data_IF_488573397240
#
_entry.id   IF_488573397240
#
_cell.length_a   1.000
_cell.length_b   1.000
_cell.length_c   1.000
_cell.angle_alpha   90.00
_cell.angle_beta   90.00
_cell.angle_gamma   90.00
#
_symmetry.space_group_name_H-M   'P 1'
#
loop_
_entity.id
_entity.type
_entity.pdbx_description
1 polymer ?
#
# COMPACT_ATOMS: atom_id res chain seq x y z
N UNK A 1 -12.94 10.58 6.71
CA UNK A 1 -13.44 9.98 5.16
C UNK A 1 -12.12 9.15 4.63
N UNK A 2 -12.32 8.19 4.11
CA UNK A 2 -10.98 7.30 3.85
C UNK A 2 -10.71 8.58 2.77
N UNK A 3 -9.03 8.81 2.58
CA UNK A 3 -8.65 9.41 1.65
C UNK A 3 -8.04 8.63 0.17
N UNK A 4 -9.34 8.30 -0.50
CA UNK A 4 -9.16 7.16 -1.55
C UNK A 4 -8.03 7.78 -2.36
N UNK A 5 -7.31 9.03 -2.37
CA UNK A 5 -6.41 9.25 -3.51
C UNK A 5 -5.12 8.46 -2.82
N UNK A 6 -4.88 9.00 -1.59
CA UNK A 6 -3.85 8.17 -0.92
C UNK A 6 -3.68 6.86 -1.20
N UNK A 7 -4.58 5.86 -0.99
CA UNK A 7 -5.05 4.76 -0.86
C UNK A 7 -4.66 4.06 -2.28
N UNK A 8 -5.17 4.89 -3.66
CA UNK A 8 -4.58 4.72 -5.26
C UNK A 8 -2.87 5.27 -5.04
N UNK A 9 -2.44 5.75 -4.66
CA UNK A 9 -1.39 6.24 -4.85
C UNK A 9 -0.35 5.36 -4.59
N UNK A 10 -1.17 4.81 -2.91
CA UNK A 10 0.02 3.69 -1.88
C UNK A 10 -0.30 2.31 -2.50
N UNK A 11 -1.32 2.18 -3.13
CA UNK A 11 -1.57 1.00 -3.83
C UNK A 11 -0.50 0.85 -5.04
N UNK A 12 -0.52 1.69 -5.88
CA UNK A 12 0.44 1.81 -7.64
C UNK A 12 1.75 1.78 -6.97
N UNK A 13 2.23 2.22 -5.92
CA UNK A 13 3.88 2.28 -5.16
C UNK A 13 4.11 0.85 -4.94
N UNK A 14 3.24 0.21 -4.41
CA UNK A 14 3.34 -1.14 -4.01
C UNK A 14 3.42 -1.77 -4.98
N UNK A 15 2.35 -1.93 -5.72
CA UNK A 15 2.49 -2.65 -6.70
C UNK A 15 4.29 -2.51 -7.81
N UNK A 16 4.48 -1.64 -7.55
CA UNK A 16 6.14 -1.33 -8.48
C UNK A 16 7.12 -1.73 -7.47
N UNK A 17 7.12 -1.68 -6.22
CA UNK A 17 8.35 -2.26 -5.65
C UNK A 17 8.11 -3.92 -5.39
N UNK A 18 6.99 -4.78 -6.03
CA UNK A 18 7.03 -6.11 -6.08
C UNK A 18 7.72 -6.86 -5.04
N UNK A 19 8.07 -6.49 -3.86
CA UNK A 19 8.81 -6.99 -2.51
C UNK A 19 8.35 -6.47 -1.37
N UNK A 20 8.10 -6.96 -0.59
CA UNK A 20 7.86 -7.12 0.90
C UNK A 20 8.90 -5.56 1.06
N UNK A 21 8.14 -4.61 1.69
CA UNK A 21 8.78 -3.80 2.36
C UNK A 21 8.08 -2.76 3.80
N UNK A 22 9.38 -2.10 4.35
CA UNK A 22 8.74 -1.64 5.81
C UNK A 22 7.43 -0.46 5.55
N UNK A 23 6.60 -0.46 6.70
CA UNK A 23 5.41 0.62 6.58
C UNK A 23 6.55 1.84 6.71
N UNK A 24 7.69 2.18 7.19
CA UNK A 24 8.57 2.97 7.15
C UNK A 24 8.84 3.69 5.77
N UNK A 25 9.30 2.47 5.01
CA UNK A 25 10.14 2.46 3.74
C UNK A 25 9.12 3.09 3.20
N UNK A 26 7.99 2.63 2.78
CA UNK A 26 6.90 3.11 2.43
C UNK A 26 6.44 4.40 2.90
N UNK A 27 6.31 5.02 3.81
CA UNK A 27 6.29 6.18 4.16
C UNK A 27 7.05 7.28 3.82
N UNK A 28 8.78 6.51 3.94
CA UNK A 28 9.60 7.84 3.70
C UNK A 28 10.03 7.54 1.85
N UNK A 29 9.35 6.69 1.22
CA UNK A 29 9.71 6.72 -0.18
C UNK A 29 8.33 7.86 -0.69
N UNK A 30 7.06 8.02 -0.31
CA UNK A 30 5.85 8.67 -0.74
C UNK A 30 5.82 10.10 0.07
N UNK A 31 5.93 10.02 1.47
CA UNK A 31 6.06 11.45 2.07
C UNK A 31 6.35 12.37 0.87
N UNK A 32 5.32 13.36 1.01
CA UNK A 32 5.48 14.81 0.30
C UNK A 32 5.26 14.69 -1.43
N UNK A 33 5.66 13.33 -1.91
CA UNK A 33 4.61 12.53 -3.37
C UNK A 33 3.16 13.00 -3.31
N UNK A 34 2.77 14.08 -4.30
CA UNK A 34 1.68 14.61 -4.48
C UNK A 34 0.48 15.10 -3.19
N UNK A 35 1.31 15.97 -2.21
CA UNK A 35 1.13 16.36 -1.27
C UNK A 35 0.32 15.68 0.03
N UNK A 36 0.67 14.31 0.16
CA UNK A 36 0.94 12.90 0.63
C UNK A 36 1.88 13.40 1.94
N UNK A 37 0.94 13.21 3.17
CA UNK A 37 1.59 13.13 4.73
C UNK A 37 1.74 11.73 4.96
N UNK A 38 2.80 11.55 6.23
CA UNK A 38 3.21 10.26 6.48
C UNK A 38 1.81 9.24 7.01
N UNK A 39 1.02 10.17 8.31
CA UNK A 39 -0.21 9.59 8.30
C UNK A 39 -1.05 9.30 7.39
N UNK A 40 -1.42 9.86 6.67
CA UNK A 40 -2.20 9.61 5.63
C UNK A 40 -1.70 7.90 4.69
N UNK A 41 -0.25 7.83 4.28
CA UNK A 41 0.48 6.85 4.28
C UNK A 41 0.02 5.84 4.82
N UNK A 42 -0.24 5.97 5.88
CA UNK A 42 -0.43 4.46 7.03
C UNK A 42 -1.78 4.74 7.00
N UNK A 43 -2.30 4.97 6.83
CA UNK A 43 -4.00 4.97 6.96
C UNK A 43 -4.52 4.29 5.27
N UNK A 44 -3.55 5.02 4.38
CA UNK A 44 -3.84 4.13 2.98
C UNK A 44 -3.31 2.74 3.44
N UNK A 45 -2.11 2.69 4.08
CA UNK A 45 -1.65 1.16 4.67
C UNK A 45 -2.74 0.38 5.00
N UNK A 46 -3.15 1.03 5.92
CA UNK A 46 -3.81 0.26 7.02
C UNK A 46 -5.31 -0.20 6.32
N UNK A 47 -6.11 0.87 5.13
CA UNK A 47 -7.01 0.39 4.51
C UNK A 47 -6.71 -0.93 3.50
N UNK A 48 -5.35 -1.18 3.00
CA UNK A 48 -5.08 -1.83 2.02
C UNK A 48 -5.16 -3.43 2.90
N UNK A 49 -4.32 -3.18 3.96
CA UNK A 49 -4.71 -4.58 4.78
C UNK A 49 -6.03 -5.07 5.26
N UNK A 50 -6.87 -3.87 5.83
CA UNK A 50 -8.44 -4.17 5.88
C UNK A 50 -9.05 -5.24 4.93
N UNK A 51 -8.38 -4.33 3.27
CA UNK A 51 -9.39 -4.33 2.25
C UNK A 51 -8.74 -5.84 1.46
N UNK A 52 -7.76 -6.34 2.51
CA UNK A 52 -7.54 -7.51 2.45
C UNK A 52 -6.23 -7.32 0.73
N UNK A 53 -5.82 -6.78 0.50
CA UNK A 53 -4.83 -6.13 -0.55
C UNK A 53 -3.36 -6.30 0.25
N UNK A 54 -3.61 -5.89 1.05
CA UNK A 54 -1.97 -6.06 1.71
C UNK A 54 -2.31 -7.07 3.05
N UNK A 55 -0.58 -7.50 3.68
CA UNK A 55 -1.06 -8.07 4.70
C UNK A 55 0.32 -7.71 5.76
N UNK A 56 0.61 -7.47 6.79
CA UNK A 56 1.23 -7.10 7.44
C UNK A 56 2.20 -8.56 7.72
N UNK A 57 3.20 -8.64 7.59
CA UNK A 57 4.00 -9.64 8.32
C UNK A 57 4.66 -9.63 9.49
N UNK A 58 4.96 -10.61 10.15
CA UNK A 58 6.09 -10.49 11.37
C UNK A 58 7.22 -9.36 11.11
N UNK A 59 7.72 -8.37 12.12
CA UNK A 59 8.43 -7.78 11.93
C UNK A 59 8.00 -6.63 10.93
N UNK A 60 6.79 -5.89 11.20
CA UNK A 60 6.26 -4.91 10.60
C UNK A 60 6.54 -4.79 8.94
N UNK A 61 6.63 -5.39 8.56
CA UNK A 61 6.92 -5.63 6.80
C UNK A 61 5.64 -5.66 6.25
N UNK A 62 4.77 -4.89 4.97
CA UNK A 62 3.90 -5.30 4.29
C UNK A 62 4.29 -5.87 2.97
N UNK A 63 3.40 -7.04 3.10
CA UNK A 63 3.49 -7.31 1.85
C UNK A 63 2.17 -7.32 1.37
N UNK A 64 2.12 -6.63 -0.07
CA UNK A 64 1.28 -6.20 -1.28
C UNK A 64 0.83 -7.27 -1.88
N UNK A 65 -0.03 -7.27 -1.96
CA UNK A 65 -0.81 -8.37 -2.94
C UNK A 65 -2.11 -7.66 -3.38
N UNK A 66 -1.75 -6.69 -4.49
CA UNK A 66 -2.95 -6.61 -5.66
C UNK A 66 -4.06 -7.87 -5.77
N UNK A 67 -4.81 -8.32 -5.40
CA UNK A 67 -5.55 -9.30 -5.87
C UNK A 67 -6.97 -8.65 -7.28
N UNK A 68 -6.16 -7.90 -7.58
CA UNK A 68 -6.84 -7.31 -9.22
C UNK A 68 -7.30 -8.89 -9.95
N UNK A 69 -7.90 -9.19 -10.24
CA UNK A 69 -8.46 -10.68 -11.12
C UNK A 69 -7.70 -10.78 -12.32
N UNK A 70 -6.64 -10.97 -12.52
CA UNK A 70 -6.50 -10.88 -14.31
C UNK A 70 -6.25 -12.36 -14.13
N UNK A 71 -7.59 -12.87 -15.14
CA UNK A 71 -6.96 -14.35 -15.54
C UNK A 71 -7.40 -15.33 -15.05
N UNK A 72 -8.40 -15.90 -14.79
CA UNK A 72 -8.72 -17.14 -15.72
C UNK A 72 -8.19 -17.60 -16.53
N UNK A 73 -6.94 -17.93 -16.76
CA UNK A 73 -6.76 -18.33 -18.16
C UNK A 73 -7.80 -19.33 -18.66
N UNK A 74 -8.64 -18.71 -19.63
CA UNK A 74 -9.47 -19.48 -20.64
C UNK A 74 -8.54 -20.18 -21.66
#
# INVERSE_FOLDING_TARGET
MRDAKAVKLVAAALSFVGRPAAASEVVDAFEGIDGLRGAQIIDALSSLVLDGRARMIPRGELIYYDPSPTRELR
#
